data_IF_818534857498
#
_entry.id   IF_818534857498
#
_cell.length_a   1.000
_cell.length_b   1.000
_cell.length_c   1.000
_cell.angle_alpha   90.00
_cell.angle_beta   90.00
_cell.angle_gamma   90.00
#
_symmetry.space_group_name_H-M   'P 1'
#
loop_
_entity.id
_entity.type
_entity.pdbx_description
1 polymer ?
#
# COMPACT_ATOMS: atom_id res chain seq x y z
N UNK A 1 -18.49 -27.30 -45.54
CA UNK A 1 -19.07 -27.68 -44.28
C UNK A 1 -18.26 -27.99 -43.48
N UNK A 2 -17.19 -29.06 -43.63
CA UNK A 2 -16.33 -29.49 -42.38
C UNK A 2 -15.22 -28.14 -41.67
N UNK A 3 -15.10 -27.57 -42.31
CA UNK A 3 -14.21 -26.12 -42.13
C UNK A 3 -14.55 -25.39 -40.99
N UNK A 4 -15.94 -24.86 -41.50
CA UNK A 4 -16.84 -24.20 -40.59
C UNK A 4 -17.38 -24.50 -39.65
N UNK A 5 -17.41 -25.83 -39.04
CA UNK A 5 -17.87 -26.61 -37.60
C UNK A 5 -16.83 -26.46 -36.99
N UNK A 6 -15.36 -27.03 -37.59
CA UNK A 6 -14.12 -26.83 -36.75
C UNK A 6 -14.29 -25.55 -36.10
N UNK A 7 -13.89 -24.23 -36.94
CA UNK A 7 -13.44 -23.48 -36.73
C UNK A 7 -14.60 -22.72 -35.38
N UNK A 8 -16.01 -23.18 -35.28
CA UNK A 8 -16.46 -22.50 -34.26
C UNK A 8 -16.34 -23.51 -33.10
N UNK A 9 -16.03 -24.74 -33.31
CA UNK A 9 -15.73 -25.42 -32.05
C UNK A 9 -14.55 -24.94 -31.65
N UNK A 10 -13.60 -24.81 -32.65
CA UNK A 10 -12.06 -23.59 -31.60
C UNK A 10 -12.45 -22.26 -30.87
N UNK A 11 -13.22 -22.05 -31.76
CA UNK A 11 -13.77 -20.65 -31.17
C UNK A 11 -14.54 -20.85 -29.51
N UNK A 12 -15.65 -21.40 -29.70
CA UNK A 12 -16.27 -21.50 -28.38
C UNK A 12 -15.26 -22.50 -27.20
N UNK A 13 -14.57 -23.31 -27.38
CA UNK A 13 -13.42 -23.46 -26.76
C UNK A 13 -12.67 -22.71 -26.48
N UNK A 14 -11.34 -21.54 -26.92
CA UNK A 14 -11.22 -20.46 -26.31
C UNK A 14 -12.32 -20.08 -25.63
N UNK A 15 -13.32 -19.02 -26.05
CA UNK A 15 -14.28 -18.73 -25.04
C UNK A 15 -14.69 -19.39 -23.68
N UNK A 16 -14.91 -20.43 -24.00
CA UNK A 16 -14.98 -21.30 -22.44
C UNK A 16 -13.75 -21.15 -21.58
N UNK A 17 -12.38 -21.51 -22.04
CA UNK A 17 -11.05 -21.41 -21.45
C UNK A 17 -10.66 -19.93 -20.76
N UNK A 18 -11.30 -19.13 -21.52
CA UNK A 18 -10.96 -17.68 -21.18
C UNK A 18 -12.35 -17.08 -20.11
N UNK A 19 -13.28 -17.57 -20.23
CA UNK A 19 -14.37 -17.63 -19.31
C UNK A 19 -13.98 -18.21 -17.63
N UNK A 20 -13.44 -19.22 -17.74
CA UNK A 20 -13.15 -19.88 -16.52
C UNK A 20 -11.74 -19.54 -15.74
N UNK A 21 -11.06 -19.44 -17.03
CA UNK A 21 -9.57 -18.65 -16.42
C UNK A 21 -9.97 -17.28 -15.58
N UNK A 22 -10.66 -16.37 -16.25
CA UNK A 22 -11.15 -15.46 -15.44
C UNK A 22 -11.75 -15.80 -14.10
N UNK A 23 -12.74 -16.36 -14.16
CA UNK A 23 -13.78 -16.80 -12.95
C UNK A 23 -12.49 -17.20 -11.89
N UNK A 24 -11.77 -18.20 -12.12
CA UNK A 24 -10.93 -19.12 -11.14
C UNK A 24 -9.59 -17.93 -10.93
N UNK A 25 -9.18 -16.62 -11.79
CA UNK A 25 -8.24 -15.85 -11.53
C UNK A 25 -9.04 -14.97 -10.37
N UNK A 26 -10.25 -14.69 -10.43
CA UNK A 26 -10.90 -13.65 -9.74
C UNK A 26 -11.09 -14.37 -7.89
N UNK A 27 -11.18 -15.65 -7.82
CA UNK A 27 -11.33 -16.31 -6.48
C UNK A 27 -9.91 -16.07 -6.36
N UNK A 28 -9.04 -16.60 -6.81
CA UNK A 28 -7.46 -16.74 -6.05
C UNK A 28 -7.15 -15.26 -6.04
N UNK A 29 -7.58 -14.28 -6.19
CA UNK A 29 -7.01 -12.92 -6.20
C UNK A 29 -7.76 -12.45 -5.27
N UNK A 30 -9.15 -12.88 -4.74
CA UNK A 30 -9.59 -12.42 -3.64
C UNK A 30 -9.18 -13.38 -2.54
N UNK A 31 -8.86 -14.73 -2.18
CA UNK A 31 -8.08 -15.08 -1.24
C UNK A 31 -7.08 -14.90 -0.86
N UNK A 32 -5.80 -14.04 -2.14
CA UNK A 32 -4.51 -13.47 -1.93
C UNK A 32 -4.91 -12.46 -0.79
N UNK A 33 -5.72 -11.60 -1.66
CA UNK A 33 -6.30 -10.14 -0.65
C UNK A 33 -6.32 -10.42 0.50
N UNK A 34 -7.56 -11.51 1.26
CA UNK A 34 -7.88 -11.79 2.70
C UNK A 34 -6.77 -12.34 3.32
N UNK A 35 -5.79 -12.97 2.94
CA UNK A 35 -4.94 -13.19 3.43
C UNK A 35 -3.90 -12.46 3.87
N UNK A 36 -3.42 -11.90 2.86
CA UNK A 36 -2.57 -10.18 3.31
C UNK A 36 -2.99 -9.04 4.04
N UNK A 37 -4.71 -8.95 3.73
CA UNK A 37 -4.98 -8.26 4.87
C UNK A 37 -4.73 -9.12 6.59
N UNK A 38 -4.85 -10.26 6.23
CA UNK A 38 -4.81 -10.76 7.91
C UNK A 38 -3.16 -10.97 8.36
N UNK A 39 -2.18 -10.81 6.85
CA UNK A 39 -0.79 -10.21 7.31
C UNK A 39 0.00 -9.30 7.59
N UNK A 40 -0.83 -8.36 6.98
CA UNK A 40 -0.73 -6.91 7.85
C UNK A 40 -1.09 -6.59 9.10
N UNK A 41 -2.17 -7.13 9.75
CA UNK A 41 -2.61 -7.56 10.69
C UNK A 41 -1.68 -7.74 11.84
N UNK A 42 -1.03 -8.59 12.07
CA UNK A 42 -0.26 -9.64 12.35
C UNK A 42 0.95 -9.23 12.39
N UNK A 43 1.49 -8.77 11.76
CA UNK A 43 3.41 -8.20 12.14
C UNK A 43 3.11 -6.29 12.07
N UNK A 44 2.60 -5.61 12.55
CA UNK A 44 2.46 -3.94 12.48
C UNK A 44 3.61 -3.57 13.27
N UNK A 45 4.06 -4.39 13.92
CA UNK A 45 5.77 -3.28 14.13
C UNK A 45 6.66 -3.84 13.30
N UNK A 46 6.93 -5.22 12.63
CA UNK A 46 7.57 -5.37 11.74
C UNK A 46 7.78 -4.51 10.66
N UNK A 47 5.78 -4.30 10.14
CA UNK A 47 5.92 -3.19 9.39
C UNK A 47 6.33 -2.03 9.02
N UNK A 48 6.41 -1.29 10.55
CA UNK A 48 6.54 0.04 11.22
C UNK A 48 7.78 0.10 11.00
N UNK A 49 8.94 -1.27 11.24
CA UNK A 49 10.58 -0.92 11.09
C UNK A 49 10.68 -0.39 9.52
N UNK A 50 9.77 -1.87 8.67
CA UNK A 50 10.08 -1.78 6.96
C UNK A 50 9.94 -0.57 6.80
N UNK A 51 9.05 0.15 7.29
CA UNK A 51 8.43 1.59 6.70
C UNK A 51 9.19 3.03 7.05
N UNK A 52 9.96 2.89 8.38
CA UNK A 52 10.77 3.58 9.15
C UNK A 52 12.26 3.98 8.14
N UNK A 53 12.77 2.44 7.64
CA UNK A 53 13.36 2.37 7.05
C UNK A 53 14.03 2.76 5.35
N UNK A 54 12.43 3.00 5.07
CA UNK A 54 11.97 2.98 3.64
C UNK A 54 12.17 4.52 3.92
N UNK A 55 11.72 5.12 4.64
CA UNK A 55 11.75 6.54 4.77
C UNK A 55 12.54 7.30 4.95
N UNK A 56 13.66 6.67 5.93
CA UNK A 56 15.19 7.56 6.36
C UNK A 56 15.70 7.48 5.36
N UNK A 57 15.65 6.28 4.05
CA UNK A 57 16.47 6.23 2.94
C UNK A 57 15.68 7.43 1.72
N UNK A 58 14.87 7.85 1.70
CA UNK A 58 14.15 8.77 0.87
C UNK A 58 15.37 10.58 1.14
N UNK A 59 15.83 10.43 2.51
CA UNK A 59 16.77 11.93 2.73
C UNK A 59 15.63 13.13 2.82
N UNK A 60 14.12 12.77 2.90
CA UNK A 60 13.23 13.61 3.18
C UNK A 60 12.04 13.55 4.77
N UNK A 61 11.36 14.73 5.49
CA UNK A 61 12.04 15.75 5.10
C UNK A 61 14.06 16.42 5.46
N UNK A 62 14.42 17.22 4.68
CA UNK A 62 15.49 17.64 4.47
C UNK A 62 16.05 18.55 5.95
N UNK A 63 17.10 17.95 6.87
CA UNK A 63 17.32 18.44 7.56
C UNK A 63 17.15 17.67 9.35
N UNK A 64 16.33 16.89 8.71
CA UNK A 64 15.46 15.85 9.85
C UNK A 64 15.79 14.39 9.64
N UNK A 65 16.02 13.39 10.56
CA UNK A 65 16.04 12.19 10.61
C UNK A 65 14.91 11.09 11.03
N UNK A 66 14.82 10.55 10.29
CA UNK A 66 13.34 9.47 11.15
C UNK A 66 13.82 9.29 11.89
N UNK A 67 13.13 9.31 13.58
CA UNK A 67 13.66 8.58 14.28
C UNK A 67 12.48 7.04 14.78
N UNK A 68 11.48 7.68 14.91
CA UNK A 68 10.25 6.15 15.04
C UNK A 68 8.76 5.95 14.53
N UNK A 69 8.40 5.73 14.18
CA UNK A 69 7.08 5.02 13.24
C UNK A 69 6.06 4.11 14.18
N UNK A 70 5.33 4.65 14.71
CA UNK A 70 4.20 3.57 15.44
C UNK A 70 3.05 4.00 14.68
N UNK A 71 2.43 2.50 14.10
CA UNK A 71 1.12 2.54 13.30
C UNK A 71 -0.11 1.87 14.10
N UNK A 72 -0.60 2.65 14.07
CA UNK A 72 -2.03 2.76 14.75
C UNK A 72 -3.76 2.60 14.09
N UNK A 73 -4.09 2.30 14.94
CA UNK A 73 -5.77 1.92 14.07
C UNK A 73 -6.04 0.73 13.44
N UNK A 74 -7.56 0.87 12.39
CA UNK A 74 -7.59 -0.04 11.90
C UNK A 74 -7.23 0.42 10.16
N UNK A 75 -6.30 -0.56 9.36
CA UNK A 75 -6.06 0.33 8.06
C UNK A 75 -7.31 0.30 7.28
N UNK A 76 -7.35 1.65 6.61
CA UNK A 76 -8.18 1.27 5.06
C UNK A 76 -7.32 0.55 3.91
N UNK A 77 -8.33 -0.20 3.66
CA UNK A 77 -7.69 -0.96 2.33
C UNK A 77 -8.05 -0.21 0.77
N UNK A 78 -7.31 -0.23 0.05
CA UNK A 78 -7.19 0.24 -1.59
C UNK A 78 -6.84 -0.59 -3.00
N UNK A 79 -7.18 -0.53 -3.17
CA UNK A 79 -6.63 -1.12 -4.99
C UNK A 79 -6.07 0.03 -5.85
N UNK A 80 -5.09 0.02 -6.74
CA UNK A 80 -4.22 0.66 -7.23
C UNK A 80 -5.38 0.90 -8.55
N UNK A 81 -6.39 1.69 -9.34
CA UNK A 81 -6.86 1.46 -10.12
C UNK A 81 -6.45 0.97 -11.64
N UNK A 82 -4.85 0.96 -12.02
CA UNK A 82 -4.62 0.91 -12.78
C UNK A 82 -4.00 -0.46 -13.04
N UNK A 83 -2.84 -0.65 -12.03
CA UNK A 83 -2.86 -1.89 -10.97
C UNK A 83 -3.27 -3.45 -10.84
N UNK A 84 -4.20 -2.51 -10.26
CA UNK A 84 -5.08 -3.74 -9.36
C UNK A 84 -3.98 -3.94 -7.96
N UNK A 85 -3.00 -3.72 -7.71
CA UNK A 85 -2.00 -3.77 -6.60
C UNK A 85 -3.03 -3.57 -5.03
N UNK A 86 -2.99 -3.93 -3.98
CA UNK A 86 -3.61 -4.00 -2.88
C UNK A 86 -2.43 -2.89 -2.17
N UNK A 87 -2.96 -2.02 -1.92
CA UNK A 87 -2.71 -0.83 -0.86
C UNK A 87 -3.08 -0.97 0.52
N UNK A 88 -2.64 -0.32 1.45
CA UNK A 88 -2.81 -0.50 2.96
C UNK A 88 -2.76 1.11 3.39
N UNK A 89 -3.51 1.55 3.86
CA UNK A 89 -3.27 3.23 4.05
C UNK A 89 -3.84 3.26 6.00
N UNK A 90 -2.48 3.58 6.78
CA UNK A 90 -2.74 3.39 7.80
C UNK A 90 -2.39 4.21 8.96
N UNK A 91 -2.68 4.98 9.87
CA UNK A 91 -1.96 5.71 10.96
C UNK A 91 -1.19 5.45 11.46
N UNK A 92 -0.21 6.63 11.01
CA UNK A 92 0.91 6.10 11.52
C UNK A 92 1.06 8.10 12.84
N UNK A 93 2.19 7.42 13.74
CA UNK A 93 2.46 8.71 14.42
C UNK A 93 4.00 8.53 14.48
N UNK A 94 4.62 9.72 13.71
CA UNK A 94 6.36 9.90 13.60
C UNK A 94 6.69 10.82 14.60
N UNK A 95 7.86 10.69 14.46
CA UNK A 95 9.20 10.99 14.84
C UNK A 95 10.31 11.25 14.64
N UNK A 96 10.98 12.59 14.25
CA UNK A 96 12.08 13.45 13.70
C UNK A 96 12.90 13.81 14.66
N UNK A 97 13.98 13.80 14.54
CA UNK A 97 15.36 14.41 15.09
C UNK A 97 15.85 15.39 14.16
N UNK A 98 16.53 16.52 14.78
CA UNK A 98 17.31 17.58 13.85
C UNK A 98 18.75 16.46 13.73
N UNK A 99 19.22 16.74 12.21
CA UNK A 99 20.69 16.11 12.15
C UNK A 99 21.72 17.42 12.65
N UNK A 100 22.90 16.80 13.52
CA UNK A 100 23.41 17.97 14.64
C UNK A 100 24.15 18.75 13.51
N UNK A 101 24.55 19.98 13.79
CA UNK A 101 25.01 20.85 13.39
C UNK A 101 24.24 21.67 11.82
N UNK A 102 23.22 21.23 11.53
CA UNK A 102 22.10 21.57 10.86
C UNK A 102 21.34 23.00 11.05
N UNK A 103 20.49 23.27 9.82
CA UNK A 103 19.71 24.84 10.00
C UNK A 103 18.44 24.52 11.04
N UNK A 104 18.29 23.09 11.30
CA UNK A 104 17.28 22.19 12.00
C UNK A 104 17.04 22.31 13.78
N UNK A 105 18.73 22.22 14.03
CA UNK A 105 19.35 22.15 15.44
C UNK A 105 18.76 22.73 16.61
N UNK A 106 18.45 23.83 16.40
CA UNK A 106 17.86 24.50 17.40
C UNK A 106 16.14 24.64 17.66
N UNK A 107 15.36 24.20 16.32
CA UNK A 107 13.64 24.26 16.33
C UNK A 107 13.56 23.34 17.38
N UNK A 108 12.61 23.31 18.86
CA UNK A 108 12.13 22.57 19.32
C UNK A 108 10.98 22.00 18.76
N UNK A 109 10.51 22.76 17.92
CA UNK A 109 9.37 21.87 17.21
C UNK A 109 9.61 20.78 16.24
N UNK A 110 10.89 20.36 16.70
CA UNK A 110 11.26 19.26 15.66
C UNK A 110 11.15 17.72 16.55
N UNK A 111 11.42 18.00 17.58
CA UNK A 111 10.92 16.81 17.95
C UNK A 111 9.51 16.55 18.54
N UNK A 112 8.49 17.05 17.59
CA UNK A 112 7.47 16.90 17.79
C UNK A 112 6.82 15.68 17.39
N UNK A 113 6.02 14.75 17.95
CA UNK A 113 5.01 13.75 16.97
C UNK A 113 4.49 14.53 15.96
N UNK A 114 4.45 13.62 14.89
CA UNK A 114 3.49 14.03 13.83
C UNK A 114 2.84 13.05 13.41
N UNK A 115 1.58 13.55 13.64
CA UNK A 115 0.19 12.45 12.81
C UNK A 115 0.75 12.36 11.39
N UNK A 116 0.47 11.33 10.78
CA UNK A 116 0.44 11.10 9.12
C UNK A 116 -0.56 9.55 8.76
N UNK A 117 -0.59 9.40 7.33
CA UNK A 117 -1.46 8.10 7.03
C UNK A 117 0.22 7.74 6.48
N UNK A 118 1.07 6.32 6.82
CA UNK A 118 1.79 5.71 6.13
C UNK A 118 1.64 4.73 5.31
N UNK A 119 1.77 4.70 3.64
CA UNK A 119 1.72 3.72 2.94
C UNK A 119 2.38 2.84 2.55
N UNK A 120 1.34 1.44 2.50
CA UNK A 120 1.85 0.11 2.54
C UNK A 120 1.51 0.02 1.15
N UNK A 121 2.02 -1.35 0.14
CA UNK A 121 1.61 -1.75 -1.02
C UNK A 121 1.81 -3.31 -0.83
N UNK A 122 0.72 -4.22 -1.47
CA UNK A 122 1.12 -5.12 -1.15
C UNK A 122 1.68 -6.00 -2.60
N UNK A 123 3.11 -6.46 -2.89
CA UNK A 123 3.88 -7.15 -4.08
C UNK A 123 4.24 -8.36 -3.88
N UNK A 124 4.66 -9.25 -4.47
CA UNK A 124 5.30 -10.96 -4.38
C UNK A 124 4.93 -11.37 -3.30
N UNK A 125 3.92 -11.42 -2.76
CA UNK A 125 3.26 -12.28 -1.41
C UNK A 125 3.57 -11.29 -0.28
N UNK A 126 3.98 -10.12 -0.29
CA UNK A 126 4.83 -9.40 1.17
C UNK A 126 3.90 -8.24 0.93
N UNK A 127 3.86 -7.36 2.12
CA UNK A 127 3.92 -6.32 2.40
C UNK A 127 4.97 -5.15 2.40
N UNK A 128 5.09 -4.02 1.27
CA UNK A 128 6.23 -3.10 1.42
C UNK A 128 6.15 -1.69 1.30
N UNK A 129 7.01 -0.47 1.27
CA UNK A 129 6.58 0.41 1.45
C UNK A 129 7.77 1.38 0.30
N UNK A 130 7.70 2.80 -0.07
CA UNK A 130 8.58 3.51 -0.52
C UNK A 130 8.87 4.57 0.71
N UNK A 131 8.37 4.58 1.92
CA UNK A 131 8.50 5.07 3.09
C UNK A 131 7.49 6.57 2.84
N UNK A 132 6.63 6.28 1.75
CA UNK A 132 5.46 7.52 1.33
C UNK A 132 4.89 7.80 2.72
N UNK A 133 4.93 9.11 3.31
CA UNK A 133 3.79 9.38 4.49
C UNK A 133 2.71 10.65 3.49
N UNK A 134 1.83 10.65 4.50
CA UNK A 134 1.29 11.86 4.14
C UNK A 134 0.84 12.38 4.97
N UNK A 135 1.01 13.51 5.74
CA UNK A 135 1.43 13.90 6.91
C UNK A 135 0.08 14.88 7.09
N UNK A 136 0.11 14.99 8.69
CA UNK A 136 -1.45 16.22 8.89
C UNK A 136 -2.97 15.00 8.09
N UNK A 137 -2.49 14.03 7.58
CA UNK A 137 -4.27 13.35 7.13
C UNK A 137 -4.56 12.20 7.58
N UNK A 138 -5.67 11.97 7.77
CA UNK A 138 -5.89 10.32 8.32
C UNK A 138 -6.28 9.38 7.31
N UNK A 139 -6.37 8.01 7.19
CA UNK A 139 -6.14 6.91 5.99
C UNK A 139 -7.80 7.54 5.63
N UNK A 140 -8.74 7.56 5.36
CA UNK A 140 -9.82 8.26 4.85
C UNK A 140 -9.50 9.33 3.97
N UNK A 141 -9.04 10.42 4.60
CA UNK A 141 -8.51 11.48 3.87
C UNK A 141 -8.15 11.46 2.72
N UNK A 142 -6.99 10.62 2.76
CA UNK A 142 -5.82 10.18 2.48
C UNK A 142 -6.14 9.29 1.30
N UNK A 143 -7.21 8.68 0.94
CA UNK A 143 -7.70 7.97 0.34
C UNK A 143 -8.65 8.84 -0.89
N UNK A 144 -9.12 9.64 0.09
CA UNK A 144 -9.80 10.42 -0.83
C UNK A 144 -9.03 11.70 -1.67
N UNK A 145 -8.12 11.95 -1.10
CA UNK A 145 -6.89 12.80 -2.04
C UNK A 145 -6.27 11.76 -3.00
N UNK A 146 -6.33 10.74 -2.87
CA UNK A 146 -5.89 9.46 -3.88
C UNK A 146 -7.03 8.75 -4.89
N UNK A 147 -8.11 9.49 -4.83
CA UNK A 147 -8.83 8.38 -5.83
C UNK A 147 -9.20 8.17 -6.89
N UNK A 148 -8.39 9.38 -7.74
CA UNK A 148 -8.07 9.21 -9.55
C UNK A 148 -7.40 7.90 -9.12
N UNK A 149 -6.58 7.89 -8.43
CA UNK A 149 -5.41 6.09 -8.46
C UNK A 149 -5.93 5.28 -8.02
N UNK A 150 -6.79 5.43 -6.19
CA UNK A 150 -7.03 4.45 -5.76
C UNK A 150 -8.79 4.40 -5.64
N UNK A 151 -8.91 3.31 -5.43
CA UNK A 151 -10.36 2.94 -4.99
C UNK A 151 -10.57 1.64 -3.86
N UNK A 152 -11.00 2.59 -2.75
CA UNK A 152 -11.80 1.88 -1.69
C UNK A 152 -11.28 0.03 -1.76
N UNK A 153 -10.88 -1.07 -1.16
CA UNK A 153 -11.26 -2.49 -1.18
C UNK A 153 -12.59 -2.27 -0.58
N UNK A 154 -13.08 -3.02 -0.87
CA UNK A 154 -14.62 -3.43 -0.98
C UNK A 154 -15.09 -5.25 -0.88
#
# INVERSE_FOLDING_TARGET
MHGVIVTLVVLATAIAFGAMWRLWHKSQVKKIRKTAIQDFEQDRSGLAALFLQAAGATGKPRGLTWKNCELSGEPLFATDRVTGELYALVTATISFEAIAGGDMEDVEAVSNLRCATAIFVYRDQHWTSDGRAVFNLEPAQSLERFQESLSPFV
#
